data_IF_894492608045
#
_entry.id   IF_894492608045
#
_cell.length_a   1.000
_cell.length_b   1.000
_cell.length_c   1.000
_cell.angle_alpha   90.00
_cell.angle_beta   90.00
_cell.angle_gamma   90.00
#
_symmetry.space_group_name_H-M   'P 1'
#
loop_
_entity.id
_entity.type
_entity.pdbx_description
1 polymer ?
#
# COMPACT_ATOMS: atom_id res chain seq x y z
N UNK A 1 -25.11 34.59 2.42
CA UNK A 1 -24.43 33.72 3.41
C UNK A 1 -22.90 33.36 3.20
N UNK A 2 -22.00 34.23 3.27
CA UNK A 2 -20.46 34.62 3.72
C UNK A 2 -19.68 34.01 4.61
N UNK A 3 -19.96 32.66 4.92
CA UNK A 3 -19.48 32.34 6.20
C UNK A 3 -17.54 32.67 5.67
N UNK A 4 -16.71 33.13 6.53
CA UNK A 4 -15.28 33.65 6.21
C UNK A 4 -14.52 32.37 5.65
N UNK A 5 -14.36 31.98 4.90
CA UNK A 5 -12.93 31.32 4.41
C UNK A 5 -12.43 30.27 5.39
N UNK A 6 -12.28 31.30 6.38
CA UNK A 6 -11.40 31.32 7.55
C UNK A 6 -11.76 30.36 8.31
N UNK A 7 -12.83 30.16 8.31
CA UNK A 7 -13.53 29.62 9.49
C UNK A 7 -13.50 28.00 9.12
N UNK A 8 -13.30 28.11 7.98
CA UNK A 8 -13.52 26.43 7.57
C UNK A 8 -12.53 26.12 7.23
N UNK A 9 -11.22 26.71 6.78
CA UNK A 9 -10.05 25.92 7.19
C UNK A 9 -9.52 25.58 8.43
N UNK A 10 -10.07 26.40 9.70
CA UNK A 10 -9.88 26.02 11.03
C UNK A 10 -10.43 24.91 11.75
N UNK A 11 -11.80 24.38 10.97
CA UNK A 11 -12.58 23.67 11.40
C UNK A 11 -12.04 22.18 10.90
N UNK A 12 -11.68 21.98 9.56
CA UNK A 12 -10.76 21.13 9.02
C UNK A 12 -9.47 21.14 9.32
N UNK A 13 -8.69 22.05 10.16
CA UNK A 13 -7.62 21.61 10.76
C UNK A 13 -7.36 21.13 11.76
N UNK A 14 -8.74 21.49 12.48
CA UNK A 14 -9.07 20.56 14.10
C UNK A 14 -9.29 19.27 14.20
N UNK A 15 -10.25 19.05 13.04
CA UNK A 15 -10.65 18.11 12.42
C UNK A 15 -9.09 16.65 12.37
N UNK A 16 -8.61 17.36 11.27
CA UNK A 16 -7.46 16.39 10.93
C UNK A 16 -6.78 16.24 11.93
N UNK A 17 -6.38 17.18 12.59
CA UNK A 17 -5.29 17.18 13.82
C UNK A 17 -4.65 15.64 14.13
N UNK A 18 -5.66 15.66 15.24
CA UNK A 18 -6.08 13.90 16.38
C UNK A 18 -5.36 12.85 15.22
N UNK A 19 -6.08 12.52 13.96
CA UNK A 19 -5.38 11.67 13.04
C UNK A 19 -4.17 11.63 12.49
N UNK A 20 -4.07 12.73 12.37
CA UNK A 20 -2.54 13.07 11.44
C UNK A 20 -1.15 13.23 12.37
N UNK A 21 -1.55 13.48 14.02
CA UNK A 21 -1.09 13.32 15.11
C UNK A 21 -0.52 12.03 15.50
N UNK A 22 -1.82 11.07 15.82
CA UNK A 22 -1.56 9.69 15.66
C UNK A 22 -0.87 8.82 14.74
N UNK A 23 -1.05 9.07 13.71
CA UNK A 23 -0.14 8.45 12.47
C UNK A 23 0.97 8.97 12.68
N UNK A 24 1.46 10.07 12.94
CA UNK A 24 2.86 10.57 12.88
C UNK A 24 3.58 10.06 14.36
N UNK A 25 3.09 9.80 15.49
CA UNK A 25 3.37 8.86 16.82
C UNK A 25 3.58 7.78 16.55
N UNK A 26 2.50 7.28 15.65
CA UNK A 26 3.14 5.95 15.04
C UNK A 26 4.05 5.66 14.13
N UNK A 27 4.39 6.72 13.23
CA UNK A 27 5.67 6.31 12.40
C UNK A 27 6.96 6.44 13.07
N UNK A 28 7.16 7.60 14.54
CA UNK A 28 7.74 7.69 15.16
C UNK A 28 8.86 6.56 16.04
N UNK A 29 7.21 5.78 16.85
CA UNK A 29 7.51 5.23 17.55
C UNK A 29 8.13 3.73 16.73
N UNK A 30 7.59 3.40 15.20
CA UNK A 30 8.36 2.47 14.51
C UNK A 30 9.63 2.66 13.82
N UNK A 31 10.03 3.90 14.17
CA UNK A 31 11.15 4.27 13.55
C UNK A 31 12.22 3.85 14.34
N UNK A 32 11.47 3.88 15.67
CA UNK A 32 12.54 4.03 16.90
C UNK A 32 12.68 2.51 16.93
N UNK A 33 11.64 1.85 16.79
CA UNK A 33 11.79 0.33 17.62
C UNK A 33 12.87 -0.22 15.88
N UNK A 34 12.17 0.12 14.88
CA UNK A 34 13.57 -0.60 13.68
C UNK A 34 14.96 0.19 13.74
N UNK A 35 15.45 1.50 14.35
CA UNK A 35 16.82 0.91 14.80
C UNK A 35 17.18 0.76 15.68
N UNK A 36 16.34 0.52 16.63
CA UNK A 36 16.94 -0.17 18.29
C UNK A 36 16.95 -2.21 17.98
N UNK A 37 15.88 -2.40 17.16
CA UNK A 37 15.84 -3.90 17.04
C UNK A 37 16.25 -4.17 15.65
N UNK A 38 16.73 -3.75 14.63
CA UNK A 38 16.91 -3.98 13.40
C UNK A 38 16.16 -4.49 12.65
N UNK A 39 15.10 -4.08 12.52
CA UNK A 39 13.87 -5.10 11.81
C UNK A 39 13.37 -4.18 10.79
N UNK A 40 12.33 -4.32 10.03
CA UNK A 40 11.62 -2.99 8.66
C UNK A 40 11.12 -2.59 9.78
N UNK A 41 10.96 -0.81 9.60
CA UNK A 41 10.49 -0.11 9.94
C UNK A 41 8.64 -0.10 9.54
N UNK A 42 8.61 -0.01 8.67
CA UNK A 42 6.90 -1.22 7.77
C UNK A 42 6.56 -2.02 8.66
N UNK A 43 7.39 -2.54 8.98
CA UNK A 43 6.87 -3.81 9.90
C UNK A 43 6.21 -3.68 11.62
N UNK A 44 6.73 -2.69 11.63
CA UNK A 44 6.71 -2.07 13.32
C UNK A 44 5.58 -1.70 13.14
N UNK A 45 5.54 -0.61 11.94
CA UNK A 45 4.29 0.73 12.06
C UNK A 45 3.30 -0.22 11.82
N UNK A 46 3.23 -1.44 10.90
CA UNK A 46 1.57 -2.01 10.55
C UNK A 46 1.74 -2.58 11.94
N UNK A 47 2.19 -3.36 13.08
CA UNK A 47 1.60 -4.27 14.19
C UNK A 47 1.15 -2.90 15.01
N UNK A 48 1.70 -2.16 15.24
CA UNK A 48 1.53 -0.68 16.01
C UNK A 48 0.46 -0.40 15.45
N UNK A 49 0.35 -0.13 14.15
CA UNK A 49 -1.09 0.60 13.43
C UNK A 49 -2.75 -0.43 13.92
N UNK A 50 -2.40 -1.87 13.86
CA UNK A 50 -3.15 -2.64 13.88
C UNK A 50 -3.67 -2.89 15.65
N UNK A 51 -3.23 -2.41 16.44
CA UNK A 51 -2.21 -2.25 17.71
C UNK A 51 -4.02 -1.17 18.35
N UNK A 52 -3.66 0.60 17.32
CA UNK A 52 -5.08 1.29 16.79
C UNK A 52 -5.72 1.41 16.66
N UNK A 53 -5.71 -0.45 15.63
CA UNK A 53 -7.16 0.19 14.92
C UNK A 53 -8.27 0.81 14.94
N UNK A 54 -8.82 0.72 16.59
CA UNK A 54 -9.92 1.28 16.90
C UNK A 54 -9.86 3.31 16.85
N UNK A 55 -8.69 3.31 16.92
CA UNK A 55 -8.86 4.74 16.67
C UNK A 55 -9.52 5.02 15.00
N UNK A 56 -9.33 4.00 14.18
CA UNK A 56 -9.60 4.49 12.74
C UNK A 56 -11.21 3.67 12.69
N UNK A 57 -12.00 3.71 13.52
CA UNK A 57 -13.49 2.63 13.38
C UNK A 57 -14.04 3.74 14.24
N UNK A 58 -14.05 4.36 15.05
CA UNK A 58 -15.06 5.34 15.82
C UNK A 58 -13.99 6.79 16.77
N UNK A 59 -14.27 7.86 16.21
CA UNK A 59 -13.77 8.97 17.10
C UNK A 59 -13.28 10.39 16.21
N UNK A 60 -12.77 11.35 16.73
CA UNK A 60 -12.34 12.39 16.12
C UNK A 60 -11.13 12.18 15.45
N UNK A 61 -10.44 11.29 15.17
CA UNK A 61 -9.46 10.55 14.86
C UNK A 61 -9.30 9.81 13.26
N UNK A 62 -10.60 9.35 13.42
CA UNK A 62 -11.00 8.89 11.64
C UNK A 62 -10.62 9.49 10.84
N UNK A 63 -11.24 11.37 10.58
CA UNK A 63 -10.98 11.64 9.33
C UNK A 63 -8.97 12.09 8.93
N UNK A 64 -8.61 12.63 10.79
CA UNK A 64 -7.12 12.29 9.75
C UNK A 64 -6.31 11.41 9.35
N UNK A 65 -6.79 10.23 10.15
CA UNK A 65 -6.43 9.00 9.74
C UNK A 65 -6.77 8.43 8.10
N UNK A 66 -7.70 8.89 7.83
CA UNK A 66 -8.18 8.83 6.23
C UNK A 66 -7.53 9.77 5.72
N UNK A 67 -7.18 10.88 6.06
CA UNK A 67 -6.11 11.83 5.60
C UNK A 67 -4.49 11.69 5.37
N UNK A 68 -4.20 11.22 6.28
CA UNK A 68 -2.68 10.36 5.99
C UNK A 68 -2.74 9.45 5.64
N UNK A 69 -3.22 8.37 5.34
CA UNK A 69 -3.44 7.28 4.33
C UNK A 69 -3.53 7.39 3.03
N UNK A 70 -3.92 8.61 2.48
CA UNK A 70 -4.45 8.95 1.19
C UNK A 70 -3.41 10.09 0.72
N UNK A 71 -3.61 11.18 1.65
CA UNK A 71 -2.97 12.76 0.92
C UNK A 71 -1.74 12.49 1.32
N UNK A 72 -0.77 12.04 2.55
CA UNK A 72 0.36 12.25 3.25
C UNK A 72 1.38 11.03 2.42
N UNK A 73 0.34 9.99 2.45
CA UNK A 73 1.27 8.62 1.71
C UNK A 73 1.54 9.11 0.10
N UNK A 74 0.73 10.17 -0.49
CA UNK A 74 0.90 10.47 -1.97
C UNK A 74 2.01 11.36 -1.93
N UNK A 75 1.45 12.61 -0.81
CA UNK A 75 3.30 13.67 -0.80
C UNK A 75 4.35 12.75 -0.10
N UNK A 76 4.25 11.68 0.17
CA UNK A 76 5.65 10.92 0.57
C UNK A 76 5.95 10.29 -0.53
N UNK A 77 5.54 9.17 -1.13
CA UNK A 77 5.70 8.96 -2.20
C UNK A 77 6.04 10.10 -3.04
N UNK A 78 5.85 10.84 -3.69
CA UNK A 78 6.14 11.95 -4.47
C UNK A 78 7.34 11.99 -4.41
N UNK A 79 7.77 12.87 -2.95
CA UNK A 79 8.73 13.17 -2.39
C UNK A 79 9.88 11.93 -2.51
N UNK A 80 10.12 10.94 -2.37
CA UNK A 80 10.65 9.28 -2.56
C UNK A 80 11.28 9.23 -4.15
N UNK A 81 9.89 9.84 -5.33
CA UNK A 81 9.95 9.99 -6.38
C UNK A 81 10.87 11.23 -6.92
N UNK A 82 11.70 12.40 -6.19
CA UNK A 82 11.86 13.37 -6.35
C UNK A 82 13.26 13.11 -6.04
N UNK A 83 13.72 12.51 -4.56
CA UNK A 83 14.83 11.40 -4.28
C UNK A 83 15.73 11.09 -4.85
N UNK A 84 14.76 10.49 -5.52
CA UNK A 84 15.38 9.31 -6.74
C UNK A 84 16.43 9.90 -8.10
N UNK A 85 17.33 10.07 -8.01
CA UNK A 85 18.35 10.33 -8.84
C UNK A 85 18.30 10.17 -10.54
N UNK A 86 18.27 10.45 -11.52
CA UNK A 86 18.36 10.25 -12.93
C UNK A 86 19.88 8.97 -12.60
N UNK A 87 20.91 9.92 -12.19
CA UNK A 87 21.82 9.12 -12.01
C UNK A 87 21.96 7.80 -11.29
N UNK A 88 21.15 7.64 -10.20
CA UNK A 88 20.64 6.43 -9.30
C UNK A 88 19.90 5.34 -10.36
N UNK A 89 19.28 5.76 -10.95
CA UNK A 89 18.22 4.89 -12.28
C UNK A 89 19.19 4.49 -13.11
N UNK A 90 20.07 4.92 -13.30
CA UNK A 90 21.39 4.74 -14.12
C UNK A 90 22.45 3.96 -13.89
N UNK A 91 22.69 4.31 -12.99
CA UNK A 91 23.57 3.35 -11.61
C UNK A 91 22.96 1.89 -11.98
N UNK A 92 21.85 1.50 -11.95
CA UNK A 92 21.31 0.18 -11.60
C UNK A 92 21.70 -0.64 -12.97
N UNK A 93 22.08 0.01 -14.19
CA UNK A 93 21.86 -0.63 -15.06
C UNK A 93 20.54 -1.11 -15.79
N UNK A 94 20.55 -1.13 -17.50
CA UNK A 94 19.64 -1.44 -18.27
C UNK A 94 18.95 -2.46 -18.13
N UNK A 95 20.01 -4.04 -17.03
CA UNK A 95 19.68 -4.83 -17.28
C UNK A 95 19.26 -5.04 -15.67
N UNK A 96 18.89 -4.00 -14.71
CA UNK A 96 17.74 -4.30 -13.69
C UNK A 96 16.69 -3.83 -13.64
N UNK A 97 16.71 -2.98 -14.68
CA UNK A 97 15.12 -2.59 -15.27
C UNK A 97 14.59 -3.51 -16.30
N UNK A 98 15.33 -4.06 -16.68
CA UNK A 98 15.11 -5.44 -18.10
C UNK A 98 14.07 -6.03 -16.69
N UNK A 99 15.03 -6.77 -15.55
CA UNK A 99 14.59 -8.10 -14.56
C UNK A 99 13.30 -7.34 -14.24
N UNK A 100 12.91 -6.14 -13.87
CA UNK A 100 11.84 -5.53 -13.31
C UNK A 100 10.53 -6.00 -13.76
N UNK A 101 10.68 -5.16 -14.96
CA UNK A 101 9.65 -5.15 -16.26
C UNK A 101 9.34 -6.50 -16.27
N UNK A 102 10.51 -7.47 -16.80
CA UNK A 102 10.38 -9.04 -17.30
C UNK A 102 9.34 -9.97 -15.76
N UNK A 103 9.76 -9.21 -14.82
CA UNK A 103 9.07 -10.25 -13.46
C UNK A 103 7.85 -9.83 -13.17
N UNK A 104 7.51 -7.98 -13.74
CA UNK A 104 5.62 -7.66 -13.65
C UNK A 104 5.52 -8.20 -14.58
N UNK A 105 5.83 -9.07 -15.97
CA UNK A 105 5.33 -8.98 -17.58
C UNK A 105 4.71 -10.95 -16.54
N UNK A 106 5.67 -11.34 -16.31
CA UNK A 106 6.10 -12.75 -15.98
C UNK A 106 4.85 -12.87 -14.52
N UNK A 107 4.69 -11.97 -14.05
CA UNK A 107 3.70 -11.85 -12.68
C UNK A 107 2.25 -11.85 -13.48
N UNK A 108 2.06 -10.87 -14.13
CA UNK A 108 0.42 -11.12 -15.00
C UNK A 108 0.12 -12.05 -15.87
N UNK A 109 1.21 -12.63 -16.35
CA UNK A 109 1.17 -13.37 -17.23
C UNK A 109 0.85 -15.02 -16.28
N UNK A 110 1.23 -15.06 -15.44
CA UNK A 110 1.19 -16.13 -14.46
C UNK A 110 -0.29 -16.22 -14.10
N UNK A 111 -0.77 -15.11 -13.21
CA UNK A 111 -2.08 -14.45 -12.67
C UNK A 111 -2.96 -14.90 -14.03
N UNK A 112 -2.96 -14.57 -15.31
CA UNK A 112 -4.10 -14.59 -16.03
C UNK A 112 -4.19 -16.27 -16.81
N UNK A 113 -3.12 -16.80 -17.04
CA UNK A 113 -3.10 -18.33 -17.10
C UNK A 113 -4.03 -19.11 -16.00
N UNK A 114 -3.09 -18.41 -14.19
CA UNK A 114 -4.00 -19.38 -13.40
C UNK A 114 -5.56 -18.84 -13.13
N UNK A 115 -5.69 -18.02 -13.43
CA UNK A 115 -7.41 -17.63 -13.54
C UNK A 115 -7.95 -18.51 -14.40
N UNK A 116 -7.39 -18.80 -16.09
CA UNK A 116 -8.03 -19.53 -16.75
C UNK A 116 -8.02 -20.97 -16.39
N UNK A 117 -6.55 -21.29 -16.26
CA UNK A 117 -7.35 -22.75 -15.33
C UNK A 117 -8.00 -23.05 -14.34
N UNK A 118 -8.14 -22.12 -13.65
CA UNK A 118 -9.34 -22.01 -12.63
C UNK A 118 -10.92 -22.03 -13.13
N UNK A 119 -11.13 -21.59 -14.58
CA UNK A 119 -12.02 -21.50 -14.74
C UNK A 119 -12.78 -19.88 -14.40
N UNK A 120 -11.98 -19.51 -14.22
CA UNK A 120 -12.14 -17.94 -13.42
C UNK A 120 -12.86 -16.70 -14.44
N UNK A 121 -12.00 -17.00 -15.49
CA UNK A 121 -12.01 -16.38 -17.14
C UNK A 121 -10.82 -14.93 -16.62
N UNK A 122 -10.31 -14.30 -17.86
CA UNK A 122 -9.30 -13.18 -18.14
C UNK A 122 -9.47 -12.22 -17.36
N UNK A 123 -10.36 -11.85 -17.07
CA UNK A 123 -10.53 -9.98 -16.22
C UNK A 123 -9.99 -10.71 -14.57
N UNK A 124 -10.57 -11.53 -14.03
CA UNK A 124 -9.98 -11.44 -12.27
C UNK A 124 -8.67 -12.03 -12.72
N UNK A 125 -8.23 -12.46 -13.80
CA UNK A 125 -6.66 -13.17 -14.08
C UNK A 125 -5.88 -11.64 -14.13
N UNK A 126 -6.25 -10.99 -14.84
CA UNK A 126 -5.54 -9.45 -15.07
C UNK A 126 -6.03 -8.68 -13.57
N UNK A 127 -6.93 -8.76 -13.22
CA UNK A 127 -7.34 -8.03 -11.81
C UNK A 127 -6.20 -8.27 -10.65
N UNK A 128 -6.18 -9.72 -10.56
CA UNK A 128 -5.50 -9.93 -9.15
C UNK A 128 -3.25 -10.18 -9.30
N UNK A 129 -3.36 -10.61 -10.81
CA UNK A 129 -1.96 -10.71 -11.06
C UNK A 129 -1.43 -9.60 -11.41
N UNK A 130 -2.06 -8.34 -12.09
CA UNK A 130 -1.60 -6.51 -11.77
C UNK A 130 -1.55 -6.60 -10.25
N UNK A 131 -2.30 -6.78 -9.43
CA UNK A 131 -2.36 -6.41 -8.20
C UNK A 131 -1.37 -6.99 -7.69
N UNK A 132 -0.77 -8.16 -7.54
CA UNK A 132 0.24 -8.80 -6.99
C UNK A 132 1.55 -8.28 -7.73
N UNK A 133 1.26 -8.08 -8.98
CA UNK A 133 2.48 -7.65 -9.87
C UNK A 133 3.26 -5.69 -9.35
N UNK A 134 2.49 -5.44 -8.75
CA UNK A 134 2.17 -3.50 -8.58
C UNK A 134 2.64 -3.31 -7.19
N UNK A 135 1.05 -3.23 -6.37
CA UNK A 135 1.14 -2.51 -5.15
C UNK A 135 0.18 -2.86 -4.60
N UNK A 136 -0.80 -4.01 -4.69
CA UNK A 136 -1.97 -4.83 -3.99
C UNK A 136 -3.26 -4.18 -4.62
N UNK A 137 -3.51 -3.40 -3.34
CA UNK A 137 -5.14 -2.43 -3.36
C UNK A 137 -5.16 -1.82 -4.12
N UNK A 138 -3.72 -1.03 -4.55
CA UNK A 138 -4.20 0.58 -5.32
C UNK A 138 -4.21 0.17 -6.70
N UNK A 139 -3.05 -1.20 -7.09
CA UNK A 139 -3.76 -1.22 -8.37
C UNK A 139 -4.51 -2.26 -8.95
N UNK A 140 -5.61 -2.87 -7.62
CA UNK A 140 -6.54 -3.51 -8.01
C UNK A 140 -7.84 -2.65 -8.88
N UNK A 141 -7.87 -1.47 -7.91
CA UNK A 141 -8.97 -0.52 -7.83
C UNK A 141 -8.73 0.03 -8.87
N UNK A 142 -7.65 0.39 -9.69
CA UNK A 142 -7.23 1.34 -10.63
C UNK A 142 -7.28 0.55 -11.25
N UNK A 143 -7.48 -0.82 -12.00
CA UNK A 143 -7.81 -1.88 -12.56
C UNK A 143 -8.99 -2.56 -12.97
N UNK A 144 -9.54 -2.27 -11.64
CA UNK A 144 -11.09 -2.77 -12.02
C UNK A 144 -11.45 -1.27 -12.31
N UNK A 145 -11.47 -0.01 -12.60
CA UNK A 145 -11.86 0.99 -12.86
C UNK A 145 -12.00 1.11 -14.37
N UNK A 146 -10.99 0.27 -15.07
CA UNK A 146 -10.57 -0.04 -16.50
C UNK A 146 -11.50 -0.46 -16.74
N UNK A 147 -11.68 -1.97 -16.30
CA UNK A 147 -12.63 -2.88 -16.69
C UNK A 147 -13.44 -3.19 -17.22
N UNK A 148 -14.21 -3.98 -18.30
CA UNK A 148 -15.44 -3.90 -18.60
C UNK A 148 -16.06 -4.49 -17.44
N UNK A 149 -17.43 -3.46 -17.04
CA UNK A 149 -18.16 -3.97 -15.56
C UNK A 149 -18.75 -4.96 -16.02
N UNK A 150 -19.14 -6.02 -15.33
CA UNK A 150 -20.24 -7.44 -14.85
C UNK A 150 -20.81 -7.76 -13.73
N UNK A 151 -21.29 -8.33 -13.63
CA UNK A 151 -22.21 -8.51 -12.19
C UNK A 151 -21.19 -8.91 -11.16
N UNK A 152 -20.44 -9.69 -11.81
CA UNK A 152 -19.45 -9.98 -10.35
C UNK A 152 -18.27 -9.21 -10.45
N UNK A 153 -18.19 -7.82 -11.32
CA UNK A 153 -17.27 -7.02 -11.07
C UNK A 153 -16.44 -6.37 -9.89
N UNK A 154 -17.56 -6.18 -8.61
CA UNK A 154 -17.43 -4.99 -7.46
C UNK A 154 -17.14 -6.36 -6.50
N UNK A 155 -17.75 -7.75 -6.50
CA UNK A 155 -17.20 -9.04 -5.92
C UNK A 155 -15.76 -9.15 -5.66
N UNK A 156 -15.82 -9.13 -7.29
CA UNK A 156 -13.96 -9.74 -7.97
C UNK A 156 -12.84 -8.64 -7.31
N UNK A 157 -13.14 -7.35 -7.28
CA UNK A 157 -12.53 -6.10 -7.11
C UNK A 157 -12.38 -6.32 -5.63
N UNK A 158 -13.31 -6.38 -4.65
CA UNK A 158 -13.11 -7.07 -3.14
C UNK A 158 -12.45 -8.19 -2.63
N UNK A 159 -12.74 -8.83 -3.49
CA UNK A 159 -12.11 -10.64 -2.77
C UNK A 159 -10.40 -10.52 -3.24
N UNK A 160 -10.13 -9.68 -4.75
CA UNK A 160 -8.81 -9.50 -4.91
C UNK A 160 -8.16 -8.42 -3.71
N UNK A 161 -8.74 -7.24 -3.66
CA UNK A 161 -7.79 -6.71 -2.84
C UNK A 161 -7.75 -7.36 -1.43
N UNK A 162 -9.05 -7.45 -0.62
CA UNK A 162 -8.81 -8.44 0.76
C UNK A 162 -7.76 -9.39 0.33
N UNK A 163 -7.93 -10.45 -0.27
CA UNK A 163 -6.84 -11.74 -0.23
C UNK A 163 -5.05 -10.74 -0.62
N UNK A 164 -4.96 -10.10 -1.24
CA UNK A 164 -3.58 -9.41 -1.68
C UNK A 164 -3.33 -9.07 -0.79
N UNK A 165 -4.00 -7.87 0.34
CA UNK A 165 -3.80 -7.21 0.96
C UNK A 165 -3.20 -8.12 2.38
N UNK A 166 -4.10 -9.07 2.74
CA UNK A 166 -3.93 -10.27 3.70
C UNK A 166 -2.24 -10.88 3.29
N UNK A 167 -2.46 -11.58 2.02
CA UNK A 167 -0.83 -12.20 1.56
C UNK A 167 0.41 -11.18 1.70
N UNK A 168 -0.11 -9.91 1.18
CA UNK A 168 1.35 -8.66 1.57
C UNK A 168 1.32 -8.82 2.83
N UNK A 169 0.62 -8.97 4.16
CA UNK A 169 1.03 -8.76 5.27
C UNK A 169 1.26 -9.74 5.86
N UNK A 170 0.60 -11.28 5.60
CA UNK A 170 1.34 -12.37 5.73
C UNK A 170 3.12 -12.54 5.31
N UNK A 171 3.38 -11.99 4.18
CA UNK A 171 4.75 -12.07 3.63
C UNK A 171 5.36 -10.83 4.11
N UNK A 172 5.40 -9.68 4.77
CA UNK A 172 5.77 -9.26 5.45
C UNK A 172 6.39 -9.31 6.87
N UNK A 173 5.63 -10.46 7.71
CA UNK A 173 5.97 -11.00 8.66
C UNK A 173 7.08 -12.37 8.15
N UNK A 174 6.86 -12.94 7.60
CA UNK A 174 7.47 -14.14 7.33
C UNK A 174 8.86 -14.25 6.73
N UNK A 175 8.65 -13.00 5.69
CA UNK A 175 10.20 -12.66 4.81
C UNK A 175 11.02 -12.37 5.62
N UNK A 176 11.19 -11.14 6.85
CA UNK A 176 12.27 -11.06 7.53
C UNK A 176 12.72 -12.14 9.02
N UNK A 177 11.48 -12.99 8.84
CA UNK A 177 11.81 -13.91 9.89
C UNK A 177 12.43 -15.23 9.20
N UNK A 178 12.19 -15.62 7.79
CA UNK A 178 13.02 -16.66 6.94
C UNK A 178 14.30 -15.91 6.89
N UNK A 179 14.70 -14.55 6.48
CA UNK A 179 16.08 -13.63 6.38
C UNK A 179 16.92 -14.48 7.43
N UNK A 180 16.14 -13.76 9.10
CA UNK A 180 16.29 -14.02 10.06
C UNK A 180 16.98 -15.48 10.51
N UNK A 181 16.52 -16.49 10.01
CA UNK A 181 16.39 -18.06 9.97
C UNK A 181 17.79 -18.36 9.44
N UNK A 182 17.51 -18.00 8.31
CA UNK A 182 18.73 -18.34 7.36
C UNK A 182 20.73 -17.53 7.41
N UNK A 183 19.83 -16.67 8.19
CA UNK A 183 21.40 -15.79 8.25
C UNK A 183 21.73 -15.46 7.20
N UNK A 184 20.96 -14.97 6.00
CA UNK A 184 21.07 -14.28 4.87
C UNK A 184 21.43 -13.08 4.95
N UNK A 185 22.11 -12.15 5.55
CA UNK A 185 22.79 -10.82 6.15
C UNK A 185 23.48 -10.45 5.44
#
# INVERSE_FOLDING_TARGET
NSEPIKNRFRDKTEQLFPGVLAALTIAIAARFLSEHYGGPTMLFALLIGMGFNFLSEEGPAVIGIEFASQRVLQFGVALLGLSITFEQIMSFGISVIGMVIAAVLLTILIGLALSRLLGRGWRLGILTGSAVAICGASAALAISSVLPKNENSERNTIFTVISVTALSTVAMIIYPLIVSALDLN
#
